data_IF_868582624083
#
_entry.id   IF_868582624083
#
_cell.length_a   1.000
_cell.length_b   1.000
_cell.length_c   1.000
_cell.angle_alpha   90.00
_cell.angle_beta   90.00
_cell.angle_gamma   90.00
#
_symmetry.space_group_name_H-M   'P 1'
#
loop_
_entity.id
_entity.type
_entity.pdbx_description
1 polymer ?
#
# COMPACT_ATOMS: atom_id res chain seq x y z
N UNK A 1 1.66 0.61 12.98
CA UNK A 1 2.68 -0.82 13.25
C UNK A 1 4.12 -0.71 13.47
N UNK A 2 4.85 0.82 13.92
CA UNK A 2 5.67 0.81 14.15
C UNK A 2 6.97 1.08 13.38
N UNK A 3 6.87 0.87 11.95
CA UNK A 3 7.61 0.87 10.75
C UNK A 3 8.38 2.18 11.13
N UNK A 4 9.33 2.08 11.07
CA UNK A 4 10.63 3.13 10.76
C UNK A 4 10.28 3.69 9.02
N UNK A 5 10.70 4.47 8.77
CA UNK A 5 10.06 5.26 7.18
C UNK A 5 10.90 4.61 6.28
N UNK A 6 11.84 3.96 6.17
CA UNK A 6 12.63 3.59 4.98
C UNK A 6 12.61 2.17 5.03
N UNK A 7 12.02 1.64 6.19
CA UNK A 7 11.79 0.14 6.06
C UNK A 7 10.35 -0.08 5.68
N UNK A 8 9.40 0.90 5.89
CA UNK A 8 8.10 0.89 5.65
C UNK A 8 8.02 0.83 4.36
N UNK A 9 9.03 2.11 3.35
CA UNK A 9 9.00 2.02 2.20
C UNK A 9 9.43 0.48 1.37
N UNK A 10 10.71 0.26 2.29
CA UNK A 10 11.18 -1.22 1.21
C UNK A 10 10.48 -2.24 1.65
N UNK A 11 9.46 -2.70 2.71
CA UNK A 11 8.99 -3.45 2.66
C UNK A 11 7.43 -3.57 1.56
N UNK A 12 6.64 -2.03 1.64
CA UNK A 12 5.91 -1.62 0.83
C UNK A 12 5.77 -2.01 -0.74
N UNK A 13 7.29 -1.94 -0.96
CA UNK A 13 8.22 -1.91 -2.17
C UNK A 13 7.92 -3.41 -2.50
N UNK A 14 8.26 -3.91 -1.96
CA UNK A 14 8.08 -5.80 -2.00
C UNK A 14 6.38 -6.45 -2.24
N UNK A 15 5.75 -5.93 -1.21
CA UNK A 15 4.45 -6.69 -0.67
C UNK A 15 3.30 -6.10 -0.83
N UNK A 16 3.62 -4.61 -1.27
CA UNK A 16 2.60 -3.64 -1.75
C UNK A 16 1.77 -4.37 -3.00
N UNK A 17 -0.03 -3.84 -2.23
CA UNK A 17 -0.56 -4.33 -3.43
C UNK A 17 -1.54 -2.99 -3.79
N UNK A 18 -1.97 -3.27 -5.09
CA UNK A 18 -2.95 -1.98 -5.67
C UNK A 18 -3.88 -2.22 -6.34
N UNK A 19 -5.44 -1.67 -6.23
CA UNK A 19 -6.50 -1.69 -6.15
C UNK A 19 -6.82 -0.23 -7.43
N UNK A 20 -7.27 -0.81 -8.66
CA UNK A 20 -7.69 0.77 -9.52
C UNK A 20 -9.20 0.47 -9.34
N UNK A 21 -9.16 1.71 -8.63
CA UNK A 21 -10.97 2.09 -8.13
C UNK A 21 -11.56 2.70 -9.37
N UNK A 22 -10.91 3.98 -9.51
CA UNK A 22 -11.82 4.23 -10.91
C UNK A 22 -10.47 4.93 -11.75
N UNK A 23 -11.04 4.91 -13.34
CA UNK A 23 -9.76 6.11 -14.42
C UNK A 23 -11.00 6.59 -14.76
N UNK A 24 -12.39 7.10 -14.83
CA UNK A 24 -13.36 7.62 -15.45
C UNK A 24 -13.33 8.93 -15.42
N UNK A 25 -13.26 9.40 -14.28
CA UNK A 25 -13.52 10.80 -13.17
C UNK A 25 -12.40 11.23 -13.54
N UNK A 26 -12.40 12.60 -13.75
CA UNK A 26 -11.03 13.87 -13.94
C UNK A 26 -9.78 13.66 -13.20
N UNK A 27 -10.71 12.89 -11.60
CA UNK A 27 -9.88 12.92 -10.86
C UNK A 27 -9.34 11.27 -10.66
N UNK A 28 -8.62 10.41 -11.40
CA UNK A 28 -8.47 9.22 -11.01
C UNK A 28 -8.34 8.39 -9.32
N UNK A 29 -8.73 7.12 -9.04
CA UNK A 29 -8.61 6.82 -7.81
C UNK A 29 -8.22 5.93 -7.49
N UNK A 30 -7.19 5.06 -6.64
CA UNK A 30 -6.19 4.06 -6.30
C UNK A 30 -6.11 3.98 -5.55
N UNK A 31 -6.20 2.20 -4.80
CA UNK A 31 -6.13 2.41 -3.32
C UNK A 31 -5.18 1.37 -3.14
N UNK A 32 -4.12 1.79 -2.04
CA UNK A 32 -2.77 1.31 -1.60
C UNK A 32 -3.22 0.17 -0.47
N UNK A 33 -2.72 -0.93 -0.68
CA UNK A 33 -3.19 -2.30 0.04
C UNK A 33 -1.94 -3.16 0.79
N UNK A 34 -1.88 -2.99 2.18
CA UNK A 34 -1.04 -3.70 2.94
C UNK A 34 -1.61 -5.21 3.27
N UNK A 35 -1.04 -6.26 3.01
CA UNK A 35 -1.39 -7.47 3.78
C UNK A 35 -1.06 -7.96 4.97
N UNK A 36 -2.35 -8.50 6.12
CA UNK A 36 -1.97 -8.27 7.09
C UNK A 36 -0.93 -8.90 7.72
N UNK A 37 -0.63 -10.09 7.30
CA UNK A 37 0.08 -11.01 7.17
C UNK A 37 1.35 -10.70 8.02
N UNK A 38 2.37 -9.79 7.40
CA UNK A 38 3.11 -8.98 7.55
C UNK A 38 3.12 -7.77 8.63
N UNK A 39 2.03 -7.58 9.06
CA UNK A 39 2.19 -6.65 10.41
C UNK A 39 2.79 -7.05 11.14
N UNK A 40 3.05 -6.66 12.20
CA UNK A 40 4.12 -6.92 13.59
C UNK A 40 2.64 -7.14 14.32
N UNK A 41 2.75 -7.67 14.59
CA UNK A 41 1.85 -8.27 16.29
C UNK A 41 1.81 -7.13 17.56
#
# INVERSE_FOLDING_TARGET
YGFEKWEALQVLSQVGRMRVGNVVDPNYTIVAKFPKKYLPY
#
